data_IF_856185076057
#
_entry.id   IF_856185076057
#
_cell.length_a   1.000
_cell.length_b   1.000
_cell.length_c   1.000
_cell.angle_alpha   90.00
_cell.angle_beta   90.00
_cell.angle_gamma   90.00
#
_symmetry.space_group_name_H-M   'P 1'
#
loop_
_entity.id
_entity.type
_entity.pdbx_description
1 polymer ?
#
# COMPACT_ATOMS: atom_id res chain seq x y z
N UNK A 1 19.47 -16.22 32.40
CA UNK A 1 19.70 -15.22 31.29
C UNK A 1 18.87 -14.86 30.64
N UNK A 2 18.20 -14.21 30.83
CA UNK A 2 16.67 -13.12 29.62
C UNK A 2 17.46 -12.87 28.88
N UNK A 3 17.54 -13.61 27.58
CA UNK A 3 17.60 -12.95 26.12
C UNK A 3 16.84 -11.64 26.14
N UNK A 4 17.63 -10.51 25.63
CA UNK A 4 16.92 -9.46 25.40
C UNK A 4 16.34 -9.36 23.86
N UNK A 5 15.03 -9.63 23.86
CA UNK A 5 14.08 -9.35 22.66
C UNK A 5 15.08 -8.12 21.89
N UNK A 6 15.50 -7.68 20.68
CA UNK A 6 15.77 -6.93 19.87
C UNK A 6 14.72 -6.54 19.12
N UNK A 7 13.56 -5.61 19.59
CA UNK A 7 12.30 -5.44 18.83
C UNK A 7 12.98 -3.77 18.12
N UNK A 8 12.60 -4.25 16.87
CA UNK A 8 12.99 -2.73 15.97
C UNK A 8 11.53 -2.33 15.64
N UNK A 9 10.96 -1.07 15.92
CA UNK A 9 10.05 -0.27 15.18
C UNK A 9 10.45 0.69 14.00
N UNK A 10 9.57 0.39 13.06
CA UNK A 10 9.57 1.66 12.36
C UNK A 10 8.54 1.78 11.65
N UNK A 11 8.16 3.47 11.08
CA UNK A 11 7.36 4.15 10.65
C UNK A 11 7.00 3.93 9.46
N UNK A 12 5.75 3.44 8.98
CA UNK A 12 5.67 3.39 7.54
C UNK A 12 4.33 4.62 6.97
N UNK A 13 4.42 5.27 7.67
CA UNK A 13 3.23 6.71 7.37
C UNK A 13 2.06 6.02 7.08
N UNK A 14 1.94 6.86 5.76
CA UNK A 14 0.14 6.37 5.01
C UNK A 14 0.02 5.14 4.46
N UNK A 15 1.65 4.66 3.96
CA UNK A 15 2.08 3.48 3.05
C UNK A 15 1.22 2.07 3.63
N UNK A 16 1.23 1.65 4.98
CA UNK A 16 -0.04 0.61 5.73
C UNK A 16 -1.07 0.73 5.38
N UNK A 17 -1.86 1.79 5.40
CA UNK A 17 -3.60 2.41 4.77
C UNK A 17 -3.32 1.75 3.42
N UNK A 18 -2.62 2.42 2.87
CA UNK A 18 -3.18 2.75 1.61
C UNK A 18 -3.04 0.90 0.53
N UNK A 19 -1.96 0.52 1.53
CA UNK A 19 -1.72 -1.26 1.16
C UNK A 19 -2.63 -1.69 1.49
N UNK A 20 -3.32 -1.58 2.85
CA UNK A 20 -4.81 -2.43 3.27
C UNK A 20 -6.12 -2.26 2.33
N UNK A 21 -5.92 -0.93 1.99
CA UNK A 21 -6.75 -0.69 1.08
C UNK A 21 -6.89 -1.33 0.09
N UNK A 22 -5.58 -1.21 -1.15
CA UNK A 22 -5.38 -2.35 -1.96
C UNK A 22 -5.94 -3.47 -2.07
N UNK A 23 -5.22 -4.15 -0.65
CA UNK A 23 -5.36 -5.48 -0.35
C UNK A 23 -7.06 -5.94 -0.31
N UNK A 24 -7.78 -5.05 0.87
CA UNK A 24 -9.61 -5.03 0.71
C UNK A 24 -9.58 -5.26 -0.36
N UNK A 25 -9.82 -4.45 -1.60
CA UNK A 25 -10.10 -4.36 -3.29
C UNK A 25 -9.70 -5.29 -4.01
N UNK A 26 -9.24 -6.55 -3.30
CA UNK A 26 -8.71 -7.61 -4.17
C UNK A 26 -7.67 -7.14 -5.46
N UNK A 27 -7.15 -5.79 -5.33
CA UNK A 27 -6.88 -5.38 -6.90
C UNK A 27 -5.52 -5.63 -7.34
N UNK A 28 -4.86 -6.77 -6.52
CA UNK A 28 -3.39 -7.43 -7.36
C UNK A 28 -4.17 -8.31 -8.13
N UNK A 29 -5.15 -8.93 -7.90
CA UNK A 29 -6.07 -10.54 -8.11
C UNK A 29 -6.90 -10.08 -9.56
N UNK A 30 -7.23 -8.44 -9.45
CA UNK A 30 -7.93 -8.34 -10.04
C UNK A 30 -7.56 -7.85 -11.77
N UNK A 31 -6.60 -7.07 -11.51
CA UNK A 31 -5.11 -6.76 -12.73
C UNK A 31 -4.45 -7.95 -12.98
N UNK A 32 -4.22 -8.66 -12.07
CA UNK A 32 -3.42 -10.33 -13.10
C UNK A 32 -5.03 -11.22 -13.63
N UNK A 33 -5.85 -11.00 -13.05
CA UNK A 33 -6.79 -11.82 -14.21
C UNK A 33 -7.05 -10.94 -15.77
N UNK A 34 -7.24 -9.66 -15.31
CA UNK A 34 -7.41 -8.93 -16.71
C UNK A 34 -6.14 -9.24 -17.18
N UNK A 35 -5.15 -8.51 -17.24
CA UNK A 35 -3.49 -8.76 -18.11
C UNK A 35 -3.11 -10.39 -18.36
N UNK A 36 -3.63 -11.48 -17.39
CA UNK A 36 -2.76 -12.97 -17.71
C UNK A 36 -1.46 -12.32 -16.68
N UNK A 37 -0.92 -13.46 -16.96
CA UNK A 37 0.29 -13.55 -16.52
C UNK A 37 1.67 -14.21 -17.72
N UNK A 38 2.67 -13.51 -17.60
CA UNK A 38 3.80 -13.76 -18.54
C UNK A 38 4.56 -14.91 -18.13
N UNK A 39 5.03 -16.02 -18.20
CA UNK A 39 6.65 -16.85 -18.26
C UNK A 39 7.80 -16.07 -17.57
N UNK A 40 8.01 -14.65 -18.13
CA UNK A 40 8.65 -14.26 -18.04
C UNK A 40 8.77 -12.39 -17.01
N UNK A 41 8.36 -13.33 -15.88
CA UNK A 41 7.37 -12.14 -14.85
C UNK A 41 7.93 -12.89 -13.83
N UNK A 42 8.61 -11.63 -13.23
CA UNK A 42 9.62 -11.98 -12.05
C UNK A 42 8.75 -11.22 -11.08
N UNK A 43 7.79 -10.53 -10.93
CA UNK A 43 6.57 -9.72 -10.31
C UNK A 43 5.26 -9.99 -10.79
N UNK A 44 4.32 -10.44 -10.75
CA UNK A 44 3.13 -10.05 -11.18
C UNK A 44 2.66 -8.88 -11.53
N UNK A 45 2.10 -8.54 -12.84
CA UNK A 45 1.60 -7.27 -12.64
C UNK A 45 1.41 -6.44 -12.04
N UNK A 46 -0.12 -6.74 -11.05
CA UNK A 46 -0.83 -6.82 -10.03
C UNK A 46 -0.06 -6.09 -9.02
N UNK A 47 0.87 -6.78 -8.60
CA UNK A 47 2.39 -6.33 -7.70
C UNK A 47 2.90 -5.09 -8.10
N UNK A 48 3.12 -5.33 -9.59
CA UNK A 48 4.10 -4.11 -9.77
C UNK A 48 2.90 -2.72 -9.52
N UNK A 49 1.86 -2.83 -10.10
CA UNK A 49 0.99 -1.89 -9.77
C UNK A 49 0.80 -1.09 -8.27
N UNK A 50 0.30 -2.41 -7.67
CA UNK A 50 0.58 -1.76 -6.23
C UNK A 50 1.55 -0.97 -5.43
N UNK A 51 2.95 -1.69 -6.15
CA UNK A 51 4.31 -1.11 -5.83
C UNK A 51 4.16 0.35 -6.41
N UNK A 52 3.88 0.21 -7.54
CA UNK A 52 3.82 1.78 -8.53
C UNK A 52 3.03 2.97 -7.17
N UNK A 53 1.89 2.18 -6.94
CA UNK A 53 0.72 3.47 -6.28
C UNK A 53 1.59 3.64 -4.96
N UNK A 54 2.19 2.31 -4.20
CA UNK A 54 2.39 2.74 -3.13
C UNK A 54 4.11 3.70 -3.29
N UNK A 55 4.70 3.85 -4.18
CA UNK A 55 5.83 4.74 -4.26
C UNK A 55 5.10 5.65 -5.42
N UNK A 56 4.22 6.06 -5.86
CA UNK A 56 4.13 6.60 -7.16
C UNK A 56 3.04 7.74 -6.89
N UNK A 57 2.01 7.30 -5.64
CA UNK A 57 0.97 8.56 -5.49
C UNK A 57 0.99 9.45 -4.69
N UNK A 58 2.48 9.92 -4.89
CA UNK A 58 3.03 11.31 -4.55
C UNK A 58 2.31 12.64 -3.37
N UNK A 59 1.99 11.11 -2.66
CA UNK A 59 1.40 11.57 -1.20
C UNK A 59 2.99 12.25 -0.20
N UNK A 60 4.17 11.23 -0.49
CA UNK A 60 5.08 11.91 0.40
C UNK A 60 5.38 13.56 0.46
N UNK A 61 4.81 14.29 -0.67
CA UNK A 61 4.60 15.50 -0.43
C UNK A 61 2.98 16.46 0.15
N UNK A 62 2.15 16.03 -0.30
CA UNK A 62 0.75 16.22 0.04
C UNK A 62 0.12 15.57 0.86
N UNK A 63 -0.01 16.20 2.55
CA UNK A 63 -0.81 15.27 3.43
C UNK A 63 -2.03 14.86 3.08
N UNK A 64 -2.47 13.52 3.10
CA UNK A 64 -3.85 12.82 3.52
C UNK A 64 -5.34 14.14 4.21
N UNK A 65 -4.86 14.51 5.17
CA UNK A 65 -5.44 15.66 5.80
C UNK A 65 -5.58 16.97 5.06
N UNK A 66 -4.83 17.50 3.89
CA UNK A 66 -5.15 18.47 2.89
C UNK A 66 -5.74 17.92 1.58
N UNK A 67 -6.68 16.87 1.67
CA UNK A 67 -7.83 16.88 1.01
C UNK A 67 -9.37 16.58 1.79
N UNK A 68 -10.01 17.01 1.86
CA UNK A 68 -11.20 17.56 2.41
C UNK A 68 -12.16 16.35 2.44
N UNK A 69 -11.75 15.29 1.85
CA UNK A 69 -12.53 13.69 1.59
C UNK A 69 -11.84 12.93 2.65
N UNK A 70 -10.56 13.34 3.28
CA UNK A 70 -10.58 12.61 4.36
C UNK A 70 -10.85 12.74 5.28
N UNK A 71 -11.79 13.74 5.79
CA UNK A 71 -12.43 14.19 6.77
C UNK A 71 -13.69 13.51 7.07
N UNK A 72 -14.52 12.74 6.19
CA UNK A 72 -15.77 12.16 5.76
C UNK A 72 -16.07 11.18 6.44
N UNK A 73 -16.73 10.98 7.44
CA UNK A 73 -16.90 9.92 8.29
C UNK A 73 -15.92 9.83 9.27
N UNK A 74 -14.88 10.81 9.69
CA UNK A 74 -13.96 11.23 10.89
C UNK A 74 -14.40 12.24 12.33
N UNK A 75 -14.76 11.53 13.14
CA UNK A 75 -15.48 12.32 14.49
C UNK A 75 -14.59 13.48 14.12
N UNK A 76 -14.80 14.78 14.23
CA UNK A 76 -14.11 16.25 14.30
C UNK A 76 -13.37 16.40 16.03
#
# INVERSE_FOLDING_TARGET
MTASLNIRVQDIDHCGIVAGICDEMNLVEQINRLLGTHSQEIISAGQVVKAMILNGLGFVSAPLYLFEKFFVGKAT
#
